data_IF_567769295341
#
_entry.id   IF_567769295341
#
_cell.length_a   1.000
_cell.length_b   1.000
_cell.length_c   1.000
_cell.angle_alpha   90.00
_cell.angle_beta   90.00
_cell.angle_gamma   90.00
#
_symmetry.space_group_name_H-M   'P 1'
#
loop_
_entity.id
_entity.type
_entity.pdbx_description
1 polymer ?
#
# COMPACT_ATOMS: atom_id res chain seq x y z
N UNK A 1 -12.73 4.53 -4.92
CA UNK A 1 -11.87 4.98 -4.50
C UNK A 1 -10.85 4.66 -3.19
N UNK A 2 -9.74 4.22 -3.26
CA UNK A 2 -8.68 3.50 -2.08
C UNK A 2 -8.85 3.79 -0.71
N UNK A 3 -9.13 3.41 0.38
CA UNK A 3 -8.59 3.97 2.04
C UNK A 3 -6.89 3.58 1.87
N UNK A 4 -6.00 4.74 2.40
CA UNK A 4 -4.90 3.91 2.74
C UNK A 4 -5.08 4.59 4.27
N UNK A 5 -4.63 4.23 5.29
CA UNK A 5 -3.97 4.62 6.95
C UNK A 5 -2.93 3.61 7.41
N UNK A 6 -3.02 4.30 8.85
CA UNK A 6 -1.85 4.17 9.77
C UNK A 6 -0.62 3.75 9.27
N UNK A 7 -0.18 4.65 8.04
CA UNK A 7 1.16 4.36 7.24
C UNK A 7 2.13 4.87 8.92
N UNK A 8 2.94 4.38 8.84
CA UNK A 8 4.49 3.91 9.72
C UNK A 8 5.45 4.49 8.86
N UNK A 9 6.71 5.43 8.41
CA UNK A 9 7.68 5.39 7.87
C UNK A 9 9.05 5.09 9.25
N UNK A 10 9.88 3.83 9.49
CA UNK A 10 10.83 3.46 10.03
C UNK A 10 12.18 3.24 9.60
N UNK A 11 13.22 3.76 10.80
CA UNK A 11 14.53 2.95 10.76
C UNK A 11 15.44 3.91 9.56
N UNK A 12 14.64 5.28 9.35
CA UNK A 12 15.40 6.55 8.73
C UNK A 12 16.71 6.76 9.20
N UNK A 13 17.15 7.36 10.70
CA UNK A 13 18.48 6.82 11.43
C UNK A 13 19.68 5.86 10.77
N UNK A 14 19.19 4.50 10.99
CA UNK A 14 19.95 3.40 10.93
C UNK A 14 20.13 3.25 8.98
N UNK A 15 19.33 3.71 8.41
CA UNK A 15 19.91 3.74 7.14
C UNK A 15 20.57 4.91 6.67
N UNK A 16 20.77 5.95 7.28
CA UNK A 16 21.36 7.32 7.41
C UNK A 16 22.65 6.87 7.54
N UNK A 17 22.78 6.26 8.69
CA UNK A 17 24.07 5.84 9.39
C UNK A 17 24.36 5.18 8.43
N UNK A 18 23.95 4.20 7.86
CA UNK A 18 24.38 3.19 6.83
C UNK A 18 25.35 3.91 5.50
N UNK A 19 24.42 4.90 4.90
CA UNK A 19 24.75 5.12 3.93
C UNK A 19 25.99 6.35 4.23
N UNK A 20 26.51 6.32 5.62
CA UNK A 20 27.90 7.27 5.57
C UNK A 20 29.14 5.73 5.65
N UNK A 21 28.61 4.60 5.71
CA UNK A 21 29.55 3.22 6.25
C UNK A 21 30.82 3.54 4.86
N UNK A 22 30.60 3.56 3.90
CA UNK A 22 31.52 3.27 2.71
C UNK A 22 32.85 4.62 2.91
N UNK A 23 32.44 5.55 3.64
CA UNK A 23 33.51 6.49 3.35
C UNK A 23 33.87 7.24 5.14
N UNK A 24 32.93 6.29 6.14
CA UNK A 24 33.71 6.34 7.21
C UNK A 24 33.59 7.65 7.85
N UNK A 25 32.34 8.24 7.09
CA UNK A 25 31.86 9.61 7.65
C UNK A 25 30.82 9.98 8.34
N UNK A 26 30.92 9.07 9.33
CA UNK A 26 29.81 9.17 10.84
C UNK A 26 30.07 10.58 11.51
N UNK A 27 31.07 11.04 11.56
CA UNK A 27 31.67 12.60 11.89
C UNK A 27 31.03 13.77 11.49
N UNK A 28 29.96 13.62 10.36
CA UNK A 28 29.41 14.51 9.48
C UNK A 28 28.27 14.35 9.74
N UNK A 29 27.31 13.53 10.48
CA UNK A 29 25.98 13.00 10.81
C UNK A 29 25.60 14.55 11.63
N UNK A 30 24.31 15.23 11.16
CA UNK A 30 23.69 16.20 11.61
C UNK A 30 21.97 16.13 11.57
N UNK A 31 21.77 15.29 11.16
CA UNK A 31 20.41 14.56 12.09
C UNK A 31 20.07 14.17 13.41
N UNK A 32 19.07 14.61 13.82
CA UNK A 32 18.30 14.82 14.87
C UNK A 32 16.98 13.84 15.14
N UNK A 33 16.74 13.57 16.50
CA UNK A 33 15.36 13.22 17.02
C UNK A 33 14.66 14.75 17.28
N UNK A 34 13.69 14.80 16.82
CA UNK A 34 12.72 16.33 17.44
C UNK A 34 11.93 15.55 18.83
N UNK A 35 11.19 16.90 19.24
CA UNK A 35 11.09 16.58 20.68
C UNK A 35 9.85 15.55 20.57
N UNK A 36 9.24 15.19 19.59
CA UNK A 36 7.70 14.47 18.90
C UNK A 36 8.92 12.98 18.88
N UNK A 37 10.37 12.65 18.96
CA UNK A 37 10.39 11.15 18.51
C UNK A 37 10.64 11.14 16.81
N UNK A 38 10.24 12.29 15.81
CA UNK A 38 10.56 12.55 14.53
C UNK A 38 12.12 12.66 14.50
N UNK A 39 12.74 11.83 13.49
CA UNK A 39 13.70 11.85 12.87
C UNK A 39 13.64 12.46 11.82
N UNK A 40 14.66 13.55 11.97
CA UNK A 40 14.69 14.63 11.14
C UNK A 40 16.25 14.92 10.20
N UNK A 41 15.82 15.29 8.91
CA UNK A 41 17.02 15.20 8.66
C UNK A 41 17.79 16.48 8.72
N UNK A 42 19.36 16.25 8.75
CA UNK A 42 20.02 17.39 8.71
C UNK A 42 20.68 17.55 7.61
N UNK A 43 20.96 18.98 7.06
CA UNK A 43 21.96 19.53 5.68
C UNK A 43 22.66 18.68 5.18
N UNK A 44 23.32 18.00 6.12
CA UNK A 44 24.52 17.48 5.44
C UNK A 44 24.03 16.01 5.01
N UNK A 45 23.37 15.37 5.96
CA UNK A 45 22.98 14.12 6.16
C UNK A 45 21.92 13.85 4.65
N UNK A 46 20.50 14.84 4.36
CA UNK A 46 19.87 15.53 3.25
C UNK A 46 20.43 15.58 2.23
N UNK A 47 21.81 16.36 1.96
CA UNK A 47 22.88 16.34 0.75
C UNK A 47 23.20 15.02 0.22
N UNK A 48 23.47 13.94 1.46
CA UNK A 48 24.24 12.78 1.07
C UNK A 48 23.34 12.22 0.77
N UNK A 49 21.74 11.98 1.31
CA UNK A 49 20.79 10.82 0.47
C UNK A 49 20.38 11.55 -0.71
N UNK A 50 20.20 12.68 -1.14
CA UNK A 50 19.77 13.16 -2.14
C UNK A 50 20.95 12.66 -3.55
N UNK A 51 22.40 13.25 -3.27
CA UNK A 51 23.12 12.38 -3.91
C UNK A 51 22.71 10.90 -4.02
N UNK A 52 23.26 10.24 -3.30
CA UNK A 52 22.75 9.08 -3.34
C UNK A 52 21.59 7.94 -4.15
N UNK A 53 20.74 9.14 -3.63
CA UNK A 53 19.22 8.40 -4.47
C UNK A 53 19.41 8.60 -5.86
N UNK A 54 19.85 9.62 -6.68
CA UNK A 54 20.15 10.25 -7.17
C UNK A 54 21.52 9.50 -8.37
N UNK A 55 21.93 8.99 -7.83
CA UNK A 55 23.28 8.36 -8.20
C UNK A 55 22.95 6.89 -9.04
N UNK A 56 21.82 5.90 -8.36
CA UNK A 56 21.65 4.78 -8.97
C UNK A 56 21.35 3.41 -8.33
N UNK A 57 20.95 2.71 -8.52
CA UNK A 57 20.50 1.91 -7.32
C UNK A 57 21.40 1.27 -7.13
N UNK A 58 22.72 0.85 -7.06
CA UNK A 58 24.19 0.39 -6.60
C UNK A 58 24.66 1.36 -5.15
N UNK A 59 24.13 3.03 -5.47
CA UNK A 59 24.53 4.09 -4.66
C UNK A 59 23.40 3.93 -3.60
N UNK A 60 21.75 4.06 -3.86
CA UNK A 60 21.00 4.58 -2.73
C UNK A 60 20.44 3.05 -2.54
N UNK A 61 21.02 1.64 -2.41
CA UNK A 61 20.84 0.86 -1.23
C UNK A 61 20.09 1.11 0.32
N UNK A 62 20.71 2.49 0.37
CA UNK A 62 20.17 2.54 2.14
C UNK A 62 18.55 2.56 1.82
N UNK A 63 17.97 2.98 1.08
CA UNK A 63 16.87 3.44 0.50
C UNK A 63 16.19 2.38 0.71
N UNK A 64 16.37 0.79 0.65
CA UNK A 64 16.04 -0.18 0.64
C UNK A 64 15.97 -0.41 2.19
N UNK A 65 16.54 0.18 3.47
CA UNK A 65 16.33 -0.09 4.79
C UNK A 65 15.74 1.18 5.48
N UNK A 66 14.64 1.93 4.67
CA UNK A 66 14.07 2.76 5.26
C UNK A 66 12.24 1.92 5.31
N UNK A 67 12.09 1.71 5.80
CA UNK A 67 10.55 0.73 6.24
C UNK A 67 9.46 1.21 6.03
N UNK A 68 8.50 0.88 5.47
CA UNK A 68 7.22 1.54 5.29
C UNK A 68 5.94 0.34 5.47
N UNK A 69 5.61 0.17 6.71
CA UNK A 69 3.80 0.23 7.02
C UNK A 69 2.78 0.43 7.00
N UNK A 70 2.24 0.10 6.38
CA UNK A 70 0.36 1.05 6.14
C UNK A 70 -0.91 -0.47 5.84
N UNK A 71 -1.79 0.26 6.20
CA UNK A 71 -3.10 -0.57 5.83
C UNK A 71 -3.84 0.36 4.93
N UNK A 72 -3.85 -0.84 3.62
CA UNK A 72 -4.53 -0.61 2.12
C UNK A 72 -5.46 -1.08 2.53
N UNK A 73 -6.85 -0.95 2.36
CA UNK A 73 -8.11 -1.04 1.76
C UNK A 73 -8.54 -0.80 0.46
N UNK A 74 -8.53 -1.49 -0.82
CA UNK A 74 -8.73 -1.35 -2.32
C UNK A 74 -9.40 -2.84 -2.56
N UNK A 75 -10.21 -2.71 -3.75
CA UNK A 75 -10.93 -3.68 -4.67
C UNK A 75 -9.78 -4.73 -4.61
N UNK A 76 -10.24 -5.95 -4.83
CA UNK A 76 -9.28 -7.32 -5.33
C UNK A 76 -8.82 -6.89 -6.97
N UNK A 77 -10.08 -6.26 -8.00
CA UNK A 77 -8.94 -6.39 -9.13
C UNK A 77 -7.34 -5.46 -9.21
N UNK A 78 -7.69 -3.98 -7.77
CA UNK A 78 -6.40 -3.39 -7.79
C UNK A 78 -5.32 -4.16 -7.07
N UNK A 79 -5.54 -5.42 -6.19
CA UNK A 79 -4.80 -6.05 -5.38
C UNK A 79 -4.14 -7.02 -6.45
N UNK A 80 -4.86 -7.70 -7.51
CA UNK A 80 -4.14 -8.80 -8.37
C UNK A 80 -3.63 -7.64 -9.37
N UNK A 81 -3.13 -6.41 -8.95
CA UNK A 81 -1.74 -5.62 -9.83
C UNK A 81 -1.19 -5.17 -8.67
N UNK A 82 -1.30 -5.03 -7.78
CA UNK A 82 -0.62 -4.51 -6.70
C UNK A 82 0.64 -5.67 -6.45
N UNK A 83 0.08 -6.90 -6.47
CA UNK A 83 0.80 -8.34 -5.95
C UNK A 83 1.70 -8.59 -7.11
N UNK A 84 1.91 -8.10 -8.29
CA UNK A 84 2.95 -8.44 -8.52
C UNK A 84 4.25 -7.38 -8.45
N UNK A 85 4.25 -6.38 -7.61
CA UNK A 85 5.53 -6.06 -6.38
C UNK A 85 5.71 -7.40 -5.74
N UNK A 86 5.77 -8.54 -5.40
CA UNK A 86 5.80 -9.45 -4.57
C UNK A 86 7.15 -9.56 -4.26
N UNK A 87 8.12 -9.50 -5.22
CA UNK A 87 9.61 -9.26 -4.61
C UNK A 87 9.62 -7.70 -3.67
N UNK A 88 9.74 -7.98 -2.72
CA UNK A 88 10.57 -6.81 -1.55
C UNK A 88 9.17 -6.34 -0.83
N UNK A 89 7.88 -7.11 -1.50
CA UNK A 89 6.65 -6.75 -0.34
C UNK A 89 6.57 -7.85 0.25
N UNK A 90 6.12 -7.82 1.50
CA UNK A 90 5.14 -8.45 2.75
C UNK A 90 3.73 -7.67 2.44
N UNK A 91 2.73 -8.44 2.29
CA UNK A 91 1.06 -8.12 2.76
C UNK A 91 0.68 -9.01 3.81
N UNK A 92 -0.10 -8.79 4.90
CA UNK A 92 -1.02 -9.84 5.95
C UNK A 92 -2.73 -9.33 5.54
N UNK A 93 -3.19 -10.13 4.91
CA UNK A 93 -4.91 -9.91 4.50
C UNK A 93 -5.63 -10.01 5.60
N UNK A 94 -6.95 -9.49 5.55
CA UNK A 94 -7.93 -9.71 6.47
C UNK A 94 -8.97 -11.21 5.52
N UNK A 95 -8.61 -12.30 6.61
CA UNK A 95 -9.50 -13.59 5.69
C UNK A 95 -10.24 -14.11 5.52
N UNK A 96 -10.88 -13.36 3.97
CA UNK A 96 -11.98 -14.02 3.28
C UNK A 96 -12.73 -15.37 3.48
N UNK A 97 -11.57 -16.29 3.78
CA UNK A 97 -12.00 -17.72 3.75
C UNK A 97 -12.87 -17.85 5.60
N UNK A 98 -12.46 -17.42 6.38
CA UNK A 98 -12.19 -17.13 7.60
C UNK A 98 -13.77 -16.20 8.18
N UNK A 99 -13.89 -14.86 7.58
CA UNK A 99 -14.43 -13.81 8.33
C UNK A 99 -15.45 -13.51 7.12
N UNK A 100 -15.74 -13.75 5.79
CA UNK A 100 -16.48 -13.63 4.64
C UNK A 100 -18.12 -13.42 5.45
N UNK A 101 -18.38 -13.93 6.41
CA UNK A 101 -19.65 -13.87 6.80
C UNK A 101 -19.93 -13.45 8.21
N UNK A 102 -19.20 -12.82 8.77
CA UNK A 102 -18.96 -12.19 9.68
C UNK A 102 -19.75 -10.84 10.22
N UNK A 103 -20.08 -10.09 8.93
CA UNK A 103 -21.00 -9.05 8.90
C UNK A 103 -21.85 -9.09 7.40
N UNK A 104 -22.98 -8.09 7.61
CA UNK A 104 -23.75 -8.20 6.49
C UNK A 104 -23.07 -7.84 4.98
N UNK A 105 -23.41 -8.58 3.80
CA UNK A 105 -22.49 -7.56 3.08
C UNK A 105 -23.59 -5.97 2.46
N UNK A 106 -23.07 -5.19 1.95
CA UNK A 106 -23.64 -4.05 2.01
C UNK A 106 -22.66 -3.48 0.45
N UNK A 107 -23.37 -2.17 0.00
CA UNK A 107 -22.37 -1.77 -1.46
C UNK A 107 -20.74 -0.73 -0.99
N UNK A 108 -21.22 -0.62 0.45
CA UNK A 108 -19.82 0.02 0.58
C UNK A 108 -18.52 -0.55 0.79
N UNK A 109 -19.50 -2.27 0.92
CA UNK A 109 -18.14 -3.42 0.46
C UNK A 109 -17.40 -3.44 -0.84
N UNK A 110 -17.45 -2.87 -1.33
CA UNK A 110 -17.40 -2.93 -2.70
C UNK A 110 -17.37 -1.19 -3.75
N UNK A 111 -16.14 -1.55 -4.14
CA UNK A 111 -16.00 -0.22 -4.83
C UNK A 111 -16.79 -0.29 -6.68
N UNK A 112 -17.81 0.72 -6.45
CA UNK A 112 -19.10 1.02 -7.36
C UNK A 112 -19.08 2.31 -8.10
N UNK A 113 -18.14 3.23 -7.51
CA UNK A 113 -18.49 4.74 -8.04
C UNK A 113 -18.38 5.17 -9.42
N UNK A 114 -17.82 4.10 -10.20
CA UNK A 114 -17.77 3.99 -11.85
C UNK A 114 -18.57 3.50 -12.76
N UNK A 115 -19.78 2.67 -11.70
CA UNK A 115 -20.41 1.45 -12.40
C UNK A 115 -22.04 2.71 -13.06
N UNK A 116 -22.64 2.28 -14.14
CA UNK A 116 -23.42 3.00 -14.08
C UNK A 116 -25.02 1.87 -13.86
N UNK A 117 -26.08 2.88 -14.09
CA UNK A 117 -27.39 2.07 -13.64
C UNK A 117 -27.32 0.98 -13.64
N UNK A 118 -27.18 0.25 -14.79
CA UNK A 118 -27.32 -1.50 -15.49
C UNK A 118 -26.03 -1.88 -14.46
N UNK A 119 -25.29 -1.51 -14.73
CA UNK A 119 -24.21 -2.47 -13.99
C UNK A 119 -24.58 -2.10 -12.15
N UNK A 120 -24.96 -1.20 -11.61
CA UNK A 120 -25.13 -1.14 -9.95
C UNK A 120 -26.99 -2.22 -9.69
N UNK A 121 -27.34 -2.08 -10.71
CA UNK A 121 -28.64 -3.41 -10.43
C UNK A 121 -28.20 -4.32 -10.36
N UNK A 122 -27.20 -5.18 -11.47
CA UNK A 122 -26.75 -6.46 -11.35
C UNK A 122 -25.60 -6.22 -10.25
N UNK A 123 -24.91 -5.59 -9.73
CA UNK A 123 -24.00 -5.72 -8.30
C UNK A 123 -25.09 -5.34 -7.30
N UNK A 124 -26.35 -4.71 -7.33
CA UNK A 124 -27.46 -4.98 -6.00
C UNK A 124 -27.87 -6.32 -6.13
N UNK A 125 -28.24 -6.92 -6.91
CA UNK A 125 -28.83 -8.34 -7.34
C UNK A 125 -28.08 -9.06 -6.76
N UNK A 126 -26.87 -9.38 -6.82
CA UNK A 126 -25.66 -10.36 -6.54
C UNK A 126 -25.37 -9.50 -5.17
N UNK A 127 -25.09 -8.94 -4.06
CA UNK A 127 -24.79 -8.36 -3.26
C UNK A 127 -26.82 -9.14 -1.85
N UNK A 128 -27.22 -8.71 -2.61
CA UNK A 128 -28.95 -9.36 -2.08
C UNK A 128 -28.25 -11.19 -1.83
N UNK A 129 -28.42 -11.75 -3.02
CA UNK A 129 -27.84 -13.26 -3.02
C UNK A 129 -26.82 -13.64 -2.48
N UNK A 130 -25.50 -12.83 -2.36
CA UNK A 130 -24.23 -13.21 -1.49
C UNK A 130 -25.00 -12.69 -0.37
N UNK A 131 -25.80 -11.92 0.59
CA UNK A 131 -26.14 -11.67 2.14
C UNK A 131 -27.17 -12.98 2.91
N UNK A 132 -28.69 -13.08 1.31
CA UNK A 132 -28.92 -14.72 1.57
C UNK A 132 -27.90 -15.61 1.94
N UNK A 133 -27.51 -16.32 1.14
CA UNK A 133 -26.38 -16.90 1.24
C UNK A 133 -25.24 -16.67 2.98
N UNK A 134 -24.98 -15.85 3.24
CA UNK A 134 -24.96 -15.59 4.44
C UNK A 134 -25.02 -15.62 5.97
N UNK A 135 -26.63 -15.36 5.38
CA UNK A 135 -27.96 -15.41 6.59
C UNK A 135 -27.66 -17.37 6.68
N UNK A 136 -28.33 -18.01 5.33
CA UNK A 136 -28.72 -19.38 5.59
C UNK A 136 -27.05 -20.29 6.39
N UNK A 137 -25.77 -19.95 6.00
CA UNK A 137 -24.74 -20.30 6.23
C UNK A 137 -24.29 -20.05 8.30
N UNK A 138 -24.76 -18.67 8.11
CA UNK A 138 -24.67 -18.43 9.31
C UNK A 138 -25.94 -19.18 10.75
N UNK A 139 -27.03 -19.66 9.76
CA UNK A 139 -28.01 -20.52 10.42
C UNK A 139 -27.66 -21.86 10.70
N UNK A 140 -26.74 -22.49 9.67
CA UNK A 140 -26.39 -24.06 9.52
C UNK A 140 -24.80 -23.95 9.16
N UNK A 141 -24.03 -24.05 10.04
CA UNK A 141 -22.31 -23.72 9.35
C UNK A 141 -22.11 -25.33 9.07
N UNK A 142 -22.13 -26.79 9.32
CA UNK A 142 -22.20 -28.07 8.41
C UNK A 142 -22.69 -27.86 7.19
N UNK A 143 -23.73 -27.24 6.73
CA UNK A 143 -23.68 -26.98 5.23
C UNK A 143 -22.49 -25.99 4.62
N UNK A 144 -21.73 -26.48 3.78
CA UNK A 144 -20.68 -25.86 3.12
C UNK A 144 -21.12 -24.92 2.01
N UNK A 145 -22.16 -25.34 1.60
CA UNK A 145 -22.40 -24.79 -0.07
C UNK A 145 -22.60 -23.42 0.09
N UNK A 146 -23.42 -22.52 1.31
CA UNK A 146 -24.04 -21.36 1.16
C UNK A 146 -22.21 -20.42 1.03
N UNK A 147 -21.79 -21.03 1.95
CA UNK A 147 -20.24 -20.24 1.75
C UNK A 147 -19.82 -20.21 0.83
N UNK A 148 -19.17 -21.64 -0.13
CA UNK A 148 -18.96 -22.01 -1.38
C UNK A 148 -19.49 -21.12 -2.13
N UNK A 149 -20.54 -20.92 -2.21
CA UNK A 149 -21.67 -19.43 -3.18
C UNK A 149 -20.95 -18.05 -2.48
N UNK A 150 -20.83 -17.81 -1.86
CA UNK A 150 -20.19 -16.53 -1.29
C UNK A 150 -18.70 -16.15 -2.06
N UNK A 151 -17.76 -17.26 -1.38
CA UNK A 151 -16.49 -17.13 -1.78
C UNK A 151 -16.32 -16.96 -3.52
N UNK A 152 -17.05 -17.88 -4.54
CA UNK A 152 -16.63 -17.89 -5.62
C UNK A 152 -17.33 -17.24 -6.57
N UNK A 153 -18.59 -16.66 -5.76
CA UNK A 153 -19.13 -15.07 -6.43
C UNK A 153 -18.94 -14.16 -6.37
N UNK A 154 -17.62 -13.55 -5.29
CA UNK A 154 -17.07 -12.74 -4.61
C UNK A 154 -16.88 -11.75 -6.11
N UNK A 155 -17.39 -10.35 -6.28
CA UNK A 155 -16.65 -9.69 -7.04
C UNK A 155 -15.42 -9.30 -6.91
N UNK A 156 -14.86 -8.90 -8.17
CA UNK A 156 -13.45 -8.11 -7.73
C UNK A 156 -13.44 -7.20 -7.63
N UNK A 157 -14.67 -6.28 -7.33
CA UNK A 157 -14.56 -5.21 -6.75
C UNK A 157 -14.41 -5.14 -5.31
N UNK A 158 -14.83 -5.92 -4.79
CA UNK A 158 -14.70 -6.39 -3.32
C UNK A 158 -13.68 -5.39 -2.51
N UNK A 159 -14.12 -4.50 -1.36
CA UNK A 159 -12.69 -3.96 -0.81
C UNK A 159 -11.82 -4.84 0.35
N UNK A 160 -10.77 -5.23 0.19
CA UNK A 160 -10.21 -5.99 1.37
C UNK A 160 -8.96 -5.34 1.77
N UNK A 161 -9.01 -5.15 3.23
CA UNK A 161 -8.02 -4.49 3.71
C UNK A 161 -6.67 -5.37 3.62
N UNK A 162 -5.39 -4.70 3.61
CA UNK A 162 -4.22 -5.50 3.67
C UNK A 162 -3.17 -4.52 4.67
N UNK A 163 -2.47 -5.49 5.50
CA UNK A 163 -1.23 -4.08 5.78
C UNK A 163 -0.16 -4.70 5.20
N UNK A 164 0.63 -3.91 4.88
CA UNK A 164 1.63 -3.84 4.05
C UNK A 164 2.91 -3.48 4.16
N UNK A 165 3.98 -3.95 4.02
CA UNK A 165 5.45 -4.05 4.75
C UNK A 165 6.08 -3.60 2.92
N UNK A 166 6.78 -2.53 2.92
CA UNK A 166 7.42 -2.37 1.99
C UNK A 166 9.36 -1.51 2.52
N UNK A 167 9.56 -0.87 1.30
CA UNK A 167 10.93 -0.04 1.55
C UNK A 167 10.76 1.03 0.59
N UNK A 168 11.58 2.49 0.83
CA UNK A 168 11.54 3.54 -0.30
C UNK A 168 11.55 3.01 -1.91
N UNK A 169 12.47 1.95 -1.99
CA UNK A 169 14.04 1.88 -2.94
C UNK A 169 11.80 0.84 -3.96
N UNK A 170 11.14 0.00 -3.04
CA UNK A 170 9.62 -0.19 -3.71
C UNK A 170 8.72 1.03 -4.20
N UNK A 171 8.88 2.22 -3.54
CA UNK A 171 8.17 3.03 -3.63
C UNK A 171 8.32 3.69 -4.96
N UNK A 172 9.45 3.72 -4.90
CA UNK A 172 10.11 4.28 -6.56
C UNK A 172 10.06 3.38 -7.28
N UNK A 173 9.81 2.37 -7.83
CA UNK A 173 9.44 1.35 -8.75
C UNK A 173 7.77 1.31 -8.87
N UNK A 174 7.18 1.35 -7.77
CA UNK A 174 5.60 1.61 -7.97
C UNK A 174 5.39 2.58 -8.82
N UNK A 175 5.37 4.16 -8.00
CA UNK A 175 5.12 5.28 -8.39
C UNK A 175 5.77 5.44 -9.88
N UNK A 176 6.80 5.12 -10.45
CA UNK A 176 6.69 5.51 -12.19
C UNK A 176 6.77 4.06 -12.06
N UNK A 177 5.55 3.32 -12.00
CA UNK A 177 5.06 2.45 -13.20
C UNK A 177 3.51 2.37 -13.16
N UNK A 178 2.95 3.37 -11.90
CA UNK A 178 1.88 3.67 -11.61
C UNK A 178 1.29 5.16 -11.80
N UNK A 179 1.91 5.91 -11.59
CA UNK A 179 1.38 7.52 -11.78
C UNK A 179 0.62 7.81 -12.87
N UNK A 180 0.55 7.37 -14.04
CA UNK A 180 -0.43 7.49 -15.28
C UNK A 180 -1.07 6.32 -15.42
N UNK A 181 -1.42 5.39 -14.47
CA UNK A 181 -2.34 4.29 -14.94
C UNK A 181 -3.40 4.66 -15.11
N UNK A 182 -4.26 3.44 -15.77
CA UNK A 182 -5.66 3.78 -16.24
C UNK A 182 -6.90 3.65 -14.67
N UNK A 183 -5.88 2.55 -13.46
CA UNK A 183 -7.50 2.82 -12.58
C UNK A 183 -6.91 4.21 -11.91
N UNK A 184 -7.58 4.97 -11.09
CA UNK A 184 -7.82 5.75 -10.38
C UNK A 184 -7.15 5.71 -9.24
N UNK A 185 -7.13 4.21 -8.45
CA UNK A 185 -7.20 3.65 -7.18
C UNK A 185 -4.99 4.20 -6.90
N UNK A 186 -4.32 3.74 -7.85
CA UNK A 186 -3.45 4.14 -8.09
C UNK A 186 -3.06 5.40 -8.22
N UNK A 187 -3.65 6.19 -8.63
CA UNK A 187 -3.35 8.09 -8.74
C UNK A 187 -3.69 8.00 -7.32
N UNK A 188 -4.66 7.90 -6.47
CA UNK A 188 -4.84 7.72 -5.05
C UNK A 188 -3.80 7.34 -4.25
N UNK A 189 -3.02 5.98 -4.91
CA UNK A 189 -1.99 5.34 -4.36
C UNK A 189 -0.66 6.46 -4.08
N UNK A 190 -0.25 6.74 -5.61
CA UNK A 190 0.88 7.31 -5.64
C UNK A 190 0.82 9.31 -5.33
N UNK A 191 -0.36 9.72 -4.92
CA UNK A 191 -0.66 10.90 -4.57
C UNK A 191 -0.02 10.89 -2.64
N UNK A 192 -0.53 9.46 -2.17
CA UNK A 192 -0.05 9.30 -0.64
C UNK A 192 1.03 8.99 -0.75
N UNK A 193 2.06 8.20 -1.80
CA UNK A 193 4.12 8.10 -2.16
C UNK A 193 4.59 9.57 -1.56
N UNK A 194 3.53 10.86 -2.44
CA UNK A 194 4.13 12.04 -2.52
C UNK A 194 4.09 12.73 -1.26
N UNK A 195 3.28 12.02 0.08
CA UNK A 195 2.95 12.98 1.07
C UNK A 195 4.05 12.13 2.35
N UNK A 196 4.81 10.71 1.74
CA UNK A 196 5.48 10.29 2.76
C UNK A 196 6.91 11.34 3.14
N UNK A 197 7.39 10.84 4.28
CA UNK A 197 8.63 11.97 4.51
C UNK A 197 9.86 11.74 4.05
N UNK A 198 10.05 13.09 3.39
CA UNK A 198 11.58 13.23 2.25
C UNK A 198 10.72 12.69 0.71
N UNK A 199 9.82 12.29 0.26
CA UNK A 199 9.52 11.74 -0.87
C UNK A 199 9.55 12.13 -2.08
N UNK A 200 9.85 13.76 -2.37
CA UNK A 200 10.49 14.45 -3.04
C UNK A 200 11.75 14.24 -3.32
N UNK A 201 12.60 13.92 -2.44
CA UNK A 201 13.75 13.90 -2.26
C UNK A 201 14.70 12.60 -2.80
N UNK A 202 13.78 11.54 -2.16
CA UNK A 202 14.38 9.93 -2.03
C UNK A 202 13.31 9.10 -2.87
N UNK A 203 12.45 9.70 -3.05
CA UNK A 203 10.98 8.72 -3.80
C UNK A 203 11.24 9.53 -5.22
N UNK A 204 10.70 10.34 -5.49
CA UNK A 204 10.41 11.71 -6.92
C UNK A 204 11.39 11.36 -7.39
N UNK A 205 12.72 11.07 -7.12
CA UNK A 205 14.31 11.31 -8.14
C UNK A 205 14.43 11.19 -9.53
N UNK A 206 13.17 10.49 -10.17
CA UNK A 206 13.70 10.55 -11.42
C UNK A 206 13.23 11.91 -12.39
N UNK A 207 12.09 12.89 -11.86
CA UNK A 207 11.35 14.19 -12.23
C UNK A 207 12.17 15.27 -11.71
N UNK A 208 12.76 15.85 -12.46
CA UNK A 208 13.86 16.91 -12.76
C UNK A 208 15.51 16.45 -13.14
N UNK A 209 15.83 16.27 -14.42
CA UNK A 209 16.93 16.67 -14.71
C UNK A 209 16.42 17.94 -15.43
N UNK A 210 15.79 19.25 -14.86
CA UNK A 210 15.79 20.93 -15.67
C UNK A 210 16.30 21.64 -15.08
#
# INVERSE_FOLDING_TARGET
MIKIERTSVMNLDNAIRGARNPMNSWSRMDSEFDSEGNYILGENDLDLAKRLARAGSDHRKFLRQIFVSVDITAPLYWWKEFDTYKVGTVANSCSTMHKIHTKPFGREDFSCDRLDADALCALDTLIEFLERERIKFCENKEDRQPWHNMIQLLPSSYNQMRTVSMNYENLINMYYARKNHKLAEWHTYCDWIKSLPYANDLILIKEKSE
#
